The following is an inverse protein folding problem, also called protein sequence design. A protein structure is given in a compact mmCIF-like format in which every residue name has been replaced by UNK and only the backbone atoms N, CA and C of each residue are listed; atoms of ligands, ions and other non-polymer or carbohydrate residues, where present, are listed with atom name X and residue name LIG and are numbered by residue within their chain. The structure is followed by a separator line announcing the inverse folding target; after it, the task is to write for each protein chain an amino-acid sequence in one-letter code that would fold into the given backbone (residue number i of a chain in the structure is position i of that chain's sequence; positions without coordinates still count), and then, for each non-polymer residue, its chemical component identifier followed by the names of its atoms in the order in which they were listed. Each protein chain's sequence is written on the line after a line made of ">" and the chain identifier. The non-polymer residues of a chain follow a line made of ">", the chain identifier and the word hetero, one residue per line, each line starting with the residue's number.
data_IF_295031295246
#
_entry.id   IF_295031295246
#
_cell.length_a   1.000
_cell.length_b   1.000
_cell.length_c   1.000
_cell.angle_alpha   90.00
_cell.angle_beta   90.00
_cell.angle_gamma   90.00
#
_symmetry.space_group_name_H-M   'P 1'
#
loop_
_entity.id
_entity.type
_entity.pdbx_description
1 polymer ?
#
# COMPACT_ATOMS: atom_id res chain seq x y z
N UNK A 1 -1.95 -27.30 1.60
CA UNK A 1 -1.90 -25.96 0.44
C UNK A 1 -2.67 -24.37 0.60
N UNK A 2 -2.91 -23.70 0.15
CA UNK A 2 -3.22 -22.36 0.46
C UNK A 2 -4.60 -22.50 0.10
N UNK A 3 -5.53 -22.00 1.54
CA UNK A 3 -6.79 -22.31 1.24
C UNK A 3 -7.60 -21.27 0.25
N UNK A 4 -8.83 -21.62 -0.73
CA UNK A 4 -9.30 -20.71 -1.80
C UNK A 4 -9.90 -19.34 -1.22
N UNK A 5 -9.93 -18.91 -0.03
CA UNK A 5 -10.59 -17.84 0.49
C UNK A 5 -9.36 -17.44 1.03
N UNK A 6 -8.03 -17.67 1.38
CA UNK A 6 -6.81 -17.17 1.43
C UNK A 6 -6.18 -16.86 0.10
N UNK A 7 -6.57 -17.48 -0.69
CA UNK A 7 -5.69 -17.48 -2.25
C UNK A 7 -6.16 -15.69 -2.97
N UNK A 8 -7.76 -16.01 -2.69
CA UNK A 8 -8.54 -14.75 -3.13
C UNK A 8 -8.12 -13.54 -2.51
N UNK A 9 -7.72 -13.56 -0.83
CA UNK A 9 -7.63 -12.27 -0.05
C UNK A 9 -6.14 -12.04 -0.99
N UNK A 10 -5.34 -13.02 -0.64
CA UNK A 10 -4.02 -12.64 -1.21
C UNK A 10 -4.20 -12.03 -2.81
N UNK A 11 -5.03 -12.32 -3.70
CA UNK A 11 -5.01 -11.97 -5.41
C UNK A 11 -5.61 -10.35 -4.95
N UNK A 12 -6.82 -10.25 -4.16
CA UNK A 12 -7.65 -8.44 -3.85
C UNK A 12 -6.44 -7.55 -3.33
N UNK A 13 -5.45 -8.56 -2.70
CA UNK A 13 -4.71 -7.26 -1.41
C UNK A 13 -3.65 -6.94 -3.01
N UNK A 14 -3.05 -7.93 -3.78
CA UNK A 14 -1.98 -7.90 -4.79
C UNK A 14 -2.75 -6.64 -5.82
N UNK A 15 -3.88 -7.02 -6.58
CA UNK A 15 -4.78 -6.09 -7.52
C UNK A 15 -4.94 -4.54 -6.65
N UNK A 16 -5.05 -4.53 -5.41
CA UNK A 16 -5.58 -3.25 -4.55
C UNK A 16 -4.19 -2.28 -4.62
N UNK A 17 -3.16 -3.29 -4.19
CA UNK A 17 -1.71 -2.48 -4.10
C UNK A 17 -1.30 -2.00 -5.97
N UNK A 18 -1.66 -2.78 -6.95
CA UNK A 18 -1.66 -2.36 -8.43
C UNK A 18 -2.34 -1.20 -8.81
N UNK A 19 -3.10 -1.01 -8.38
CA UNK A 19 -4.09 -0.30 -8.70
C UNK A 19 -4.10 0.85 -8.46
N UNK A 20 -3.68 0.72 -6.53
CA UNK A 20 -3.39 1.32 -6.13
C UNK A 20 -2.18 2.68 -6.34
N UNK A 21 -1.19 1.84 -6.81
CA UNK A 21 0.21 2.72 -7.11
C UNK A 21 -0.07 3.14 -8.95
N UNK A 22 -0.85 2.65 -9.61
CA UNK A 22 -1.39 2.98 -10.95
C UNK A 22 -1.37 4.32 -10.73
N UNK A 23 -2.75 4.47 -9.77
CA UNK A 23 -3.42 5.93 -9.71
C UNK A 23 -2.86 7.15 -9.41
N UNK A 24 -1.94 6.21 -8.14
CA UNK A 24 -0.66 7.31 -7.96
C UNK A 24 0.43 7.90 -9.05
N UNK A 25 0.67 7.27 -9.76
CA UNK A 25 1.68 7.49 -10.81
C UNK A 25 0.74 8.22 -12.02
N UNK A 26 -0.92 8.11 -11.86
CA UNK A 26 -1.44 9.24 -13.14
C UNK A 26 -1.90 10.84 -11.98
N UNK A 27 -2.09 10.68 -10.81
CA UNK A 27 -1.70 12.07 -10.50
C UNK A 27 -0.50 12.56 -9.87
N UNK A 28 0.81 11.95 -10.25
CA UNK A 28 1.87 12.42 -10.20
C UNK A 28 2.05 13.54 -11.53
N UNK A 29 1.67 12.52 -12.64
CA UNK A 29 2.10 12.93 -13.75
C UNK A 29 1.27 14.52 -14.14
N UNK A 30 -0.38 14.58 -13.22
CA UNK A 30 -0.55 15.47 -12.91
C UNK A 30 -0.10 16.59 -12.28
N UNK A 31 1.00 16.39 -11.68
CA UNK A 31 1.45 17.52 -10.44
C UNK A 31 0.62 16.99 -9.71
N UNK A 32 -0.20 16.48 -8.69
CA UNK A 32 -1.52 16.42 -7.57
C UNK A 32 -0.43 15.93 -6.39
N UNK A 33 0.62 15.36 -6.81
CA UNK A 33 1.27 14.93 -5.73
C UNK A 33 2.99 15.89 -5.40
N UNK A 34 2.90 15.75 -4.68
CA UNK A 34 4.16 16.59 -3.74
C UNK A 34 5.74 15.59 -3.18
N UNK A 35 6.58 15.86 -4.28
CA UNK A 35 7.89 15.20 -3.63
C UNK A 35 7.82 13.38 -4.52
N UNK A 36 8.48 12.79 -4.19
CA UNK A 36 9.63 11.37 -4.96
C UNK A 36 8.02 10.19 -4.96
N UNK A 37 7.49 9.59 -5.49
CA UNK A 37 7.02 8.44 -5.45
C UNK A 37 7.61 7.39 -6.00
N UNK A 38 8.07 6.34 -4.77
CA UNK A 38 8.67 4.98 -5.23
C UNK A 38 7.68 4.07 -5.14
N UNK A 39 7.11 3.51 -6.54
CA UNK A 39 6.11 2.89 -6.78
C UNK A 39 5.98 1.39 -5.74
N UNK A 40 5.59 0.29 -5.44
CA UNK A 40 5.69 -0.75 -5.37
C UNK A 40 5.09 -1.87 -6.36
N UNK A 41 5.07 -1.24 -7.94
CA UNK A 41 4.45 -1.91 -8.78
C UNK A 41 5.80 -3.03 -8.86
N UNK A 42 5.08 -4.26 -9.27
CA UNK A 42 6.08 -5.35 -9.58
C UNK A 42 6.31 -6.09 -8.29
N UNK A 43 6.13 -6.08 -7.16
CA UNK A 43 6.68 -6.49 -5.84
C UNK A 43 5.25 -6.75 -5.30
N UNK A 44 4.22 -6.59 -6.03
CA UNK A 44 3.00 -7.00 -4.45
C UNK A 44 3.00 -8.22 -3.99
N UNK A 45 3.65 -9.39 -4.59
CA UNK A 45 3.51 -10.23 -3.76
C UNK A 45 4.49 -10.71 -3.23
N UNK A 46 5.54 -9.70 -2.53
CA UNK A 46 6.54 -9.60 -1.82
C UNK A 46 5.58 -9.45 -0.64
N UNK A 47 5.51 -7.95 -0.50
CA UNK A 47 4.08 -7.28 0.67
C UNK A 47 3.30 -8.53 1.22
N UNK A 48 2.57 -9.05 0.31
CA UNK A 48 1.14 -9.13 0.27
C UNK A 48 1.84 -10.72 1.14
N UNK A 49 2.74 -11.52 0.06
CA UNK A 49 3.06 -12.77 0.72
C UNK A 49 3.43 -12.93 2.29
N UNK A 50 4.27 -11.58 2.59
CA UNK A 50 4.86 -11.45 4.20
C UNK A 50 3.65 -11.24 5.04
N UNK A 51 2.92 -10.18 4.83
CA UNK A 51 1.78 -10.07 5.67
C UNK A 51 0.44 -10.65 5.73
N UNK A 52 0.33 -11.71 4.96
CA UNK A 52 -0.52 -12.77 5.19
C UNK A 52 -0.17 -14.02 5.92
N UNK A 53 1.13 -13.64 6.12
CA UNK A 53 1.80 -14.90 6.83
C UNK A 53 2.21 -14.84 8.28
N UNK A 54 1.67 -13.41 8.83
CA UNK A 54 2.12 -12.73 9.95
C UNK A 54 0.73 -12.56 10.33
N UNK A 55 0.52 -12.83 12.16
CA UNK A 55 -0.69 -12.26 12.87
C UNK A 55 -0.73 -10.46 13.10
N UNK A 56 -2.16 -10.46 13.01
CA UNK A 56 -2.74 -9.39 13.18
C UNK A 56 -1.43 -8.29 13.63
N UNK A 57 -1.27 -8.46 15.52
CA UNK A 57 -0.57 -7.86 16.01
C UNK A 57 0.98 -7.80 16.01
N UNK A 58 1.68 -8.69 14.72
CA UNK A 58 2.64 -8.71 14.44
C UNK A 58 3.04 -7.54 13.88
N UNK A 59 4.29 -6.71 14.46
CA UNK A 59 4.69 -5.32 13.38
C UNK A 59 5.57 -5.62 11.65
N UNK A 60 5.33 -4.66 11.37
CA UNK A 60 6.02 -4.01 10.64
C UNK A 60 6.81 -3.07 10.11
N UNK A 61 7.74 -2.79 9.11
CA UNK A 61 8.92 -1.89 8.80
C UNK A 61 9.13 -1.83 7.50
N UNK A 62 9.23 -0.90 7.22
CA UNK A 62 9.41 -0.32 5.25
C UNK A 62 10.12 0.90 5.38
N UNK A 63 10.94 0.74 4.17
CA UNK A 63 11.69 1.62 3.97
C UNK A 63 10.68 3.17 2.76
N UNK A 64 11.80 3.36 1.89
CA UNK A 64 10.86 4.34 0.97
C UNK A 64 10.37 3.97 -0.12
N UNK A 65 10.07 2.69 -0.71
CA UNK A 65 9.44 2.22 -1.19
C UNK A 65 8.66 0.52 -0.23
N UNK A 66 7.73 1.45 0.41
CA UNK A 66 6.91 0.90 1.19
C UNK A 66 5.42 0.69 0.96
N UNK A 67 4.51 1.41 0.57
CA UNK A 67 3.61 1.92 0.30
C UNK A 67 2.42 0.80 0.31
N UNK A 68 3.49 -0.86 -0.89
CA UNK A 68 2.34 -2.25 -0.64
C UNK A 68 2.50 -2.67 0.57
N UNK A 69 3.19 -2.98 1.77
CA UNK A 69 3.35 -3.38 2.95
C UNK A 69 2.28 -2.84 4.09
N UNK A 70 1.40 -1.60 4.15
CA UNK A 70 0.50 -1.38 4.94
C UNK A 70 -0.80 -1.61 4.33
N UNK A 71 -0.99 -1.63 3.13
CA UNK A 71 -2.26 -2.14 2.00
C UNK A 71 -2.08 -3.50 2.20
N UNK A 72 -1.21 -4.42 2.35
CA UNK A 72 -1.01 -5.65 1.97
C UNK A 72 -1.53 -6.55 3.74
N UNK A 73 -0.88 -5.21 4.49
CA UNK A 73 -1.16 -5.64 5.97
C UNK A 73 -3.09 -5.59 6.79
N UNK A 74 -3.93 -4.57 5.72
CA UNK A 74 -5.24 -4.48 5.56
C UNK A 74 -5.71 -2.86 6.24
N UNK A 75 -4.03 -2.08 6.45
CA UNK A 75 -4.71 -0.59 6.07
C UNK A 75 -5.65 -0.24 5.13
N UNK A 76 -6.27 1.01 5.90
CA UNK A 76 -7.32 2.11 4.89
C UNK A 76 -6.26 2.52 3.48
N UNK A 77 -7.00 2.21 2.70
CA UNK A 77 -6.21 2.65 1.24
C UNK A 77 -6.62 4.38 1.64
N UNK A 78 -8.13 4.61 1.83
CA UNK A 78 -8.59 6.08 2.13
C UNK A 78 -7.37 7.28 2.77
N UNK A 79 -6.69 6.63 3.64
CA UNK A 79 -5.91 7.13 4.75
C UNK A 79 -4.62 7.09 4.05
N UNK A 80 -4.22 6.50 3.65
CA UNK A 80 -2.98 6.17 2.65
C UNK A 80 -3.03 7.13 1.62
N UNK A 81 -3.99 7.12 0.39
CA UNK A 81 -4.21 8.24 -0.35
C UNK A 81 -4.15 9.68 0.20
N UNK A 82 -4.96 9.65 1.36
CA UNK A 82 -4.68 10.87 1.95
C UNK A 82 -3.41 11.56 2.67
N UNK A 83 -2.48 10.44 3.02
CA UNK A 83 -1.24 10.82 3.44
C UNK A 83 -0.13 11.10 1.84
N UNK A 84 -0.36 10.43 1.15
CA UNK A 84 0.15 11.06 -0.07
C UNK A 84 -0.08 12.35 -0.70
N UNK A 85 -1.15 12.95 -0.31
CA UNK A 85 -1.49 14.06 -0.44
C UNK A 85 -1.38 15.04 0.19
N UNK A 86 -0.26 14.80 1.14
CA UNK A 86 -0.50 15.86 2.57
C UNK A 86 -1.93 15.88 2.84
N UNK A 87 -2.78 15.15 2.96
CA UNK A 87 -4.01 15.45 3.47
C UNK A 87 -4.19 15.38 4.96
N UNK A 88 -4.58 15.86 6.19
CA UNK A 88 -4.79 15.90 7.77
C UNK A 88 -5.42 15.09 7.67
N UNK A 89 -6.02 13.91 6.90
CA UNK A 89 -6.88 12.77 7.23
C UNK A 89 -5.83 11.53 7.49
N UNK A 90 -4.56 11.48 6.60
CA UNK A 90 -3.73 10.78 6.35
C UNK A 90 -2.93 10.08 7.81
N UNK A 91 -2.53 8.94 7.69
CA UNK A 91 -1.94 8.44 8.75
C UNK A 91 -1.07 9.11 9.82
N UNK A 92 -0.58 9.84 8.68
CA UNK A 92 0.80 10.71 9.76
C UNK A 92 -0.05 12.15 9.67
N UNK A 93 -0.86 12.69 9.10
CA UNK A 93 -1.89 13.72 9.30
C UNK A 93 -1.00 14.43 8.33
N UNK A 94 -0.89 13.92 6.81
CA UNK A 94 0.22 14.50 5.75
C UNK A 94 1.44 14.94 6.07
N UNK A 95 2.27 14.83 6.72
CA UNK A 95 3.42 15.14 7.64
C UNK A 95 4.57 13.82 6.82
N UNK A 96 4.00 12.76 6.92
CA UNK A 96 4.90 11.45 6.46
C UNK A 96 5.16 11.64 4.79
N UNK A 97 3.90 11.73 3.93
CA UNK A 97 4.28 11.49 2.84
C UNK A 97 4.15 10.17 2.25
#
# INVERSE_FOLDING_TARGET
>A
MISKDKQLLMLTRMMRIRLFESALIDCQKLGEIVGSLHTYIGEEAVAVGACVALNDDDYIAGNHRSHGHPIAKGGDINKAMAEIFGKRDGYCKGKGG
#
